data_IF_497556045554
#
_entry.id   IF_497556045554
#
_cell.length_a   1.000
_cell.length_b   1.000
_cell.length_c   1.000
_cell.angle_alpha   90.00
_cell.angle_beta   90.00
_cell.angle_gamma   90.00
#
_symmetry.space_group_name_H-M   'P 1'
#
loop_
_entity.id
_entity.type
_entity.pdbx_description
1 polymer ?
#
# COMPACT_ATOMS: atom_id res chain seq x y z
N UNK A 1 -25.24 -2.21 -4.15
CA UNK A 1 -24.60 -1.33 -3.22
C UNK A 1 -22.97 -0.83 -2.39
N UNK A 2 -23.24 -1.58 -1.34
CA UNK A 2 -21.98 -1.17 -0.36
C UNK A 2 -20.96 -2.55 -1.14
N UNK A 3 -20.93 -3.47 -1.96
CA UNK A 3 -19.67 -3.89 -2.56
C UNK A 3 -19.64 -3.28 -3.87
N UNK A 4 -20.59 -2.44 -4.57
CA UNK A 4 -20.31 -1.52 -5.63
C UNK A 4 -19.55 -0.74 -5.56
N UNK A 5 -20.09 0.02 -4.44
CA UNK A 5 -19.04 1.44 -3.94
C UNK A 5 -18.16 1.43 -3.08
N UNK A 6 -17.24 -0.26 -2.96
CA UNK A 6 -15.67 -0.28 -2.66
C UNK A 6 -15.14 -0.61 -4.19
N UNK A 7 -15.81 -1.19 -5.00
CA UNK A 7 -15.22 -1.70 -6.29
C UNK A 7 -14.90 -0.49 -7.37
N UNK A 8 -15.95 0.72 -6.63
CA UNK A 8 -15.56 1.97 -7.72
C UNK A 8 -14.31 2.57 -6.94
N UNK A 9 -13.99 1.99 -5.77
CA UNK A 9 -12.61 3.09 -5.81
C UNK A 9 -11.50 2.19 -6.30
N UNK A 10 -11.72 1.18 -6.63
CA UNK A 10 -10.53 0.12 -7.11
C UNK A 10 -10.00 0.56 -8.74
N UNK A 11 -9.88 1.52 -8.79
CA UNK A 11 -9.92 2.24 -10.34
C UNK A 11 -8.89 3.68 -10.24
N UNK A 12 -7.78 3.48 -11.08
CA UNK A 12 -6.96 5.03 -10.42
C UNK A 12 -7.87 6.51 -11.09
N UNK A 13 -7.97 7.11 -9.94
CA UNK A 13 -7.98 8.55 -9.96
C UNK A 13 -7.83 9.66 -9.74
N UNK A 14 -7.72 11.13 -10.39
CA UNK A 14 -6.99 12.25 -9.90
C UNK A 14 -7.89 13.11 -8.55
N UNK A 15 -8.49 12.38 -8.06
CA UNK A 15 -9.49 13.05 -6.62
C UNK A 15 -8.36 12.26 -5.53
N UNK A 16 -9.78 11.87 -5.03
CA UNK A 16 -8.98 11.04 -3.47
C UNK A 16 -9.07 9.29 -4.05
N UNK A 17 -8.25 8.50 -3.22
CA UNK A 17 -8.12 6.96 -3.65
C UNK A 17 -6.31 6.87 -4.29
N UNK A 18 -6.64 5.99 -4.98
CA UNK A 18 -5.18 5.66 -5.45
C UNK A 18 -4.78 6.41 -7.26
N UNK A 19 -3.85 6.97 -7.04
CA UNK A 19 -3.22 7.61 -8.35
C UNK A 19 -3.09 7.09 -9.28
N UNK A 20 -2.80 7.38 -10.83
CA UNK A 20 -2.09 6.99 -11.60
C UNK A 20 -0.74 6.27 -11.78
N UNK A 21 0.14 6.94 -10.68
CA UNK A 21 1.01 6.76 -10.37
C UNK A 21 1.77 5.59 -9.20
N UNK A 22 0.48 5.37 -8.61
CA UNK A 22 0.32 4.78 -7.19
C UNK A 22 0.62 4.88 -6.01
N UNK A 23 0.72 6.57 -5.76
CA UNK A 23 0.47 7.00 -4.84
C UNK A 23 -0.95 7.18 -4.45
N UNK A 24 -1.22 7.63 -2.83
CA UNK A 24 -2.48 7.15 -2.41
C UNK A 24 -3.06 8.98 -1.52
N UNK A 25 -3.64 9.55 -2.07
CA UNK A 25 -4.35 10.92 -2.16
C UNK A 25 -5.88 10.93 -0.93
N UNK A 26 -6.10 11.61 -0.37
CA UNK A 26 -6.90 11.68 1.14
C UNK A 26 -6.93 13.21 1.43
N UNK A 27 -8.31 13.89 1.63
CA UNK A 27 -8.61 14.98 2.01
C UNK A 27 -8.19 16.17 0.80
N UNK A 28 -8.24 15.90 -0.65
CA UNK A 28 -7.96 16.39 -1.55
C UNK A 28 -6.56 15.72 -2.13
N UNK A 29 -6.12 16.99 -2.62
CA UNK A 29 -5.01 16.21 -3.56
C UNK A 29 -3.56 16.06 -2.47
N UNK A 30 -3.55 15.65 -1.44
CA UNK A 30 -2.71 15.63 -0.52
C UNK A 30 -2.16 13.75 -0.71
N UNK A 31 -0.76 13.90 -0.37
CA UNK A 31 0.12 12.29 -0.24
C UNK A 31 -0.62 11.88 1.06
N UNK A 32 -1.19 10.51 1.15
CA UNK A 32 -1.20 10.17 2.25
C UNK A 32 -1.10 8.55 2.20
N UNK A 33 -0.22 7.64 1.34
CA UNK A 33 0.32 6.82 1.18
C UNK A 33 0.78 6.48 2.69
N UNK A 34 1.26 6.77 4.08
CA UNK A 34 1.00 6.79 5.16
C UNK A 34 0.26 7.27 5.81
N UNK A 35 -0.74 6.29 6.42
CA UNK A 35 -1.76 6.70 7.00
C UNK A 35 -3.62 6.14 6.73
N UNK A 36 -3.90 7.13 5.68
CA UNK A 36 -4.92 6.67 5.27
C UNK A 36 -5.01 5.50 3.93
N UNK A 37 -4.08 5.63 3.17
CA UNK A 37 -3.60 4.16 2.42
C UNK A 37 -3.41 3.13 2.87
N UNK A 38 -3.17 2.90 4.23
CA UNK A 38 -2.90 1.77 4.80
C UNK A 38 -4.17 0.90 5.38
N UNK A 39 -4.94 2.08 5.47
CA UNK A 39 -6.64 1.89 6.28
C UNK A 39 -6.97 1.40 4.94
N UNK A 40 -7.12 1.79 3.89
CA UNK A 40 -7.68 1.48 2.80
C UNK A 40 -7.26 0.04 2.06
N UNK A 41 -5.81 0.17 1.90
CA UNK A 41 -5.59 -1.75 1.21
C UNK A 41 -5.91 -2.42 2.54
N UNK A 42 -6.13 -2.28 4.06
CA UNK A 42 -6.80 -3.54 4.72
C UNK A 42 -7.91 -3.67 4.51
N UNK A 43 -8.68 -2.57 4.58
CA UNK A 43 -10.41 -2.91 4.29
C UNK A 43 -10.69 -3.85 3.12
N UNK A 44 -10.01 -2.93 2.35
CA UNK A 44 -10.26 -3.61 0.81
C UNK A 44 -10.01 -5.22 0.38
N UNK A 45 -8.60 -5.67 0.89
CA UNK A 45 -8.11 -6.68 1.34
C UNK A 45 -8.75 -7.89 1.61
N UNK A 46 -9.08 -6.92 3.23
CA UNK A 46 -10.20 -7.97 3.97
C UNK A 46 -11.29 -8.53 3.23
N UNK A 47 -12.12 -7.23 2.92
CA UNK A 47 -13.46 -7.63 1.81
C UNK A 47 -13.33 -8.45 0.95
N UNK A 48 -12.24 -8.69 -0.20
CA UNK A 48 -11.91 -9.32 -1.23
C UNK A 48 -11.73 -10.48 -0.84
N UNK A 49 -10.76 -10.93 0.50
CA UNK A 49 -11.22 -12.21 1.40
C UNK A 49 -11.97 -13.23 1.95
N UNK A 50 -12.88 -12.05 2.62
CA UNK A 50 -14.41 -12.44 2.65
C UNK A 50 -15.31 -12.79 1.94
N UNK A 51 -15.08 -12.08 0.83
CA UNK A 51 -16.38 -12.17 -0.76
C UNK A 51 -15.70 -13.32 -1.08
N UNK A 52 -14.34 -13.63 -1.33
CA UNK A 52 -14.21 -14.84 -1.84
C UNK A 52 -14.92 -16.27 -2.14
N UNK A 53 -15.15 -16.87 -3.39
CA UNK A 53 -16.01 -17.66 -3.55
C UNK A 53 -17.68 -17.83 -3.28
N UNK A 54 -17.75 -16.48 -3.48
CA UNK A 54 -19.17 -15.97 -3.35
C UNK A 54 -19.78 -15.34 -4.57
N UNK A 55 -20.91 -14.87 -4.94
CA UNK A 55 -21.66 -13.98 -6.18
C UNK A 55 -21.13 -12.80 -6.00
N UNK A 56 -20.12 -12.12 -4.80
CA UNK A 56 -19.70 -10.90 -4.37
C UNK A 56 -18.33 -11.04 -4.78
N UNK A 57 -18.02 -11.69 -5.18
CA UNK A 57 -16.17 -11.99 -5.26
C UNK A 57 -16.22 -10.42 -6.26
N UNK A 58 -15.05 -9.96 -6.06
CA UNK A 58 -14.00 -8.96 -6.56
C UNK A 58 -13.69 -9.42 -7.50
N UNK A 59 -13.34 -8.44 -8.82
CA UNK A 59 -12.72 -8.96 -9.91
C UNK A 59 -11.08 -9.11 -9.85
N UNK A 60 -10.34 -9.87 -10.78
CA UNK A 60 -9.42 -10.38 -10.73
C UNK A 60 -8.34 -8.79 -11.09
N UNK A 61 -8.88 -8.24 -12.22
CA UNK A 61 -8.14 -6.41 -11.92
C UNK A 61 -8.18 -6.16 -10.71
N UNK A 62 -9.55 -6.08 -10.33
CA UNK A 62 -9.49 -4.84 -8.92
C UNK A 62 -8.52 -5.47 -7.81
N UNK A 63 -8.22 -6.55 -7.52
CA UNK A 63 -7.26 -7.39 -6.67
C UNK A 63 -5.83 -7.12 -7.10
N UNK A 64 -5.44 -7.11 -8.29
CA UNK A 64 -4.22 -6.86 -9.43
C UNK A 64 -3.81 -5.65 -8.87
N UNK A 65 -4.67 -4.76 -9.19
CA UNK A 65 -4.53 -3.02 -8.66
C UNK A 65 -4.10 -2.82 -7.67
N UNK A 66 -5.07 -3.20 -6.44
CA UNK A 66 -4.39 -3.17 -5.09
C UNK A 66 -2.97 -3.63 -5.23
N UNK A 67 -2.54 -5.12 -5.75
CA UNK A 67 -1.11 -5.45 -5.50
C UNK A 67 -0.29 -4.66 -6.14
N UNK A 68 -0.73 -3.92 -7.39
CA UNK A 68 0.39 -2.91 -7.71
C UNK A 68 0.61 -1.94 -7.30
N UNK A 69 -0.99 -1.01 -6.54
CA UNK A 69 -0.74 -0.10 -5.37
C UNK A 69 0.52 -0.51 -4.47
N UNK A 70 0.40 -1.52 -3.90
CA UNK A 70 1.55 -2.17 -2.47
C UNK A 70 2.86 -2.08 -3.24
N UNK A 71 3.19 -3.05 -4.14
CA UNK A 71 4.21 -2.74 -4.75
C UNK A 71 5.02 -1.43 -5.65
N UNK A 72 4.11 -1.02 -6.12
CA UNK A 72 4.83 0.18 -7.15
C UNK A 72 4.38 1.74 -6.16
N UNK A 73 3.30 1.68 -5.31
CA UNK A 73 3.22 2.90 -4.35
C UNK A 73 4.09 2.71 -3.67
N UNK A 74 3.23 1.74 -2.53
CA UNK A 74 3.88 1.53 -0.79
C UNK A 74 5.30 1.44 -0.75
N UNK A 75 6.09 0.20 -1.38
CA UNK A 75 7.04 0.07 -1.16
C UNK A 75 8.40 0.97 -1.73
N UNK A 76 8.11 1.81 -2.35
CA UNK A 76 8.69 3.05 -2.40
C UNK A 76 9.07 4.10 -1.72
N UNK A 77 8.04 3.77 -0.92
CA UNK A 77 7.64 4.57 0.48
C UNK A 77 8.41 4.14 1.70
N UNK A 78 8.57 2.89 2.03
CA UNK A 78 9.54 2.42 2.93
C UNK A 78 11.00 2.67 3.30
N UNK A 79 11.32 2.70 4.24
CA UNK A 79 12.39 3.02 4.75
C UNK A 79 12.46 2.22 6.01
N UNK A 80 13.51 0.87 6.66
CA UNK A 80 13.37 -0.06 7.40
C UNK A 80 12.20 -0.29 7.84
N UNK A 81 10.97 0.50 9.03
CA UNK A 81 9.98 -0.03 9.83
C UNK A 81 9.20 1.19 9.57
N UNK A 82 10.41 2.42 8.95
CA UNK A 82 9.23 3.80 8.80
C UNK A 82 8.88 3.61 7.43
N UNK A 83 7.83 4.15 7.21
CA UNK A 83 7.41 5.35 5.97
C UNK A 83 7.84 6.52 6.11
N UNK A 84 8.16 7.13 4.68
CA UNK A 84 8.15 8.19 4.59
C UNK A 84 7.39 9.34 4.93
N UNK A 85 7.96 10.54 5.93
CA UNK A 85 7.48 11.56 6.62
C UNK A 85 6.36 11.99 5.79
N UNK A 86 6.87 12.73 5.00
CA UNK A 86 6.02 13.76 4.22
C UNK A 86 4.72 12.87 3.70
N UNK A 87 4.66 11.54 3.57
CA UNK A 87 3.30 11.17 3.05
C UNK A 87 2.37 10.70 4.09
N UNK A 88 2.40 10.91 5.14
CA UNK A 88 1.79 11.43 6.35
C UNK A 88 0.74 12.60 6.58
N UNK A 89 0.97 13.82 6.13
CA UNK A 89 0.77 14.68 6.34
C UNK A 89 0.26 15.64 7.66
N UNK A 90 -0.34 15.93 8.17
CA UNK A 90 -1.33 15.96 9.52
C UNK A 90 -0.64 14.67 10.61
N UNK A 91 -0.35 13.48 9.94
CA UNK A 91 0.06 12.39 10.81
C UNK A 91 1.30 12.52 11.91
N UNK A 92 1.83 13.10 10.96
CA UNK A 92 3.45 13.60 11.49
C UNK A 92 3.50 13.99 12.62
N UNK A 93 2.72 14.90 13.29
CA UNK A 93 2.21 15.61 14.49
C UNK A 93 1.95 14.86 15.47
N UNK A 94 1.42 13.21 15.51
CA UNK A 94 0.72 12.70 16.75
C UNK A 94 1.82 11.89 17.02
N UNK A 95 1.65 11.69 18.51
CA UNK A 95 2.07 11.16 19.56
C UNK A 95 1.65 10.10 20.51
N UNK A 96 2.48 8.75 20.68
CA UNK A 96 3.50 8.17 19.65
C UNK A 96 3.15 8.13 18.42
N UNK A 97 4.12 7.82 17.38
CA UNK A 97 4.23 7.90 15.83
C UNK A 97 3.25 6.29 15.42
N UNK A 98 2.05 7.38 14.82
CA UNK A 98 1.34 6.16 14.02
C UNK A 98 1.56 6.11 12.88
N UNK A 99 0.98 5.62 12.25
CA UNK A 99 0.99 5.07 10.73
C UNK A 99 2.55 4.78 9.99
N UNK A 100 2.90 3.51 10.49
CA UNK A 100 4.16 3.41 10.03
C UNK A 100 4.16 1.65 8.84
N UNK A 101 5.04 1.15 8.40
CA UNK A 101 5.10 0.36 7.23
C UNK A 101 4.45 -1.18 8.48
N UNK A 102 4.11 -1.56 9.18
CA UNK A 102 3.32 -2.21 9.93
C UNK A 102 2.50 -2.50 9.84
N UNK A 103 1.91 -0.95 9.34
CA UNK A 103 0.33 -1.04 9.34
C UNK A 103 -0.43 -1.72 7.91
N UNK A 104 0.84 -2.21 6.91
CA UNK A 104 0.44 -2.27 5.78
C UNK A 104 0.76 -4.15 6.19
N UNK A 105 1.14 -4.51 7.24
CA UNK A 105 1.72 -5.97 7.20
C UNK A 105 0.49 -7.15 7.21
N UNK A 106 -0.54 -6.53 7.59
CA UNK A 106 -1.91 -7.33 7.16
C UNK A 106 -2.24 -7.53 5.74
N UNK A 107 -1.98 -6.08 5.28
CA UNK A 107 -2.43 -5.96 3.42
C UNK A 107 -1.64 -6.87 3.28
N UNK A 108 -0.07 -6.95 2.82
CA UNK A 108 0.77 -8.01 2.34
C UNK A 108 0.09 -9.19 2.50
N UNK A 109 0.18 -9.46 3.66
CA UNK A 109 -0.50 -11.21 4.21
C UNK A 109 -1.62 -11.40 3.77
N UNK A 110 -2.63 -10.43 3.22
CA UNK A 110 -4.27 -10.63 2.35
C UNK A 110 -3.52 -10.47 1.14
N UNK A 111 -3.11 -9.94 0.23
CA UNK A 111 -2.72 -10.05 -0.62
C UNK A 111 -1.88 -11.12 -1.64
N UNK A 112 -0.76 -11.66 -0.53
CA UNK A 112 -0.09 -13.39 -0.92
C UNK A 112 -1.00 -13.84 -1.20
N UNK A 113 -2.32 -14.10 0.08
CA UNK A 113 -3.20 -15.65 -0.27
C UNK A 113 -4.55 -15.16 -1.22
N UNK A 114 -4.17 -14.14 -1.74
CA UNK A 114 -5.25 -13.82 -3.04
C UNK A 114 -4.57 -13.97 -4.06
N UNK A 115 -3.20 -13.43 -4.49
CA UNK A 115 -2.39 -13.11 -5.96
C UNK A 115 -2.54 -14.01 -6.67
N UNK A 116 -2.84 -15.24 -6.13
CA UNK A 116 -2.25 -16.12 -7.13
C UNK A 116 -0.86 -16.36 -7.52
N UNK A 117 -1.10 -16.22 -8.89
CA UNK A 117 0.49 -15.97 -9.71
C UNK A 117 0.91 -14.71 -9.57
N UNK A 118 0.01 -14.07 -9.47
CA UNK A 118 0.15 -12.69 -9.99
C UNK A 118 0.85 -11.84 -8.84
N UNK A 119 2.65 -11.40 -9.45
CA UNK A 119 3.56 -10.79 -8.54
C UNK A 119 3.83 -11.32 -7.43
N UNK A 120 3.11 -12.27 -7.14
CA UNK A 120 3.48 -13.37 -6.25
C UNK A 120 5.01 -12.78 -5.46
N UNK A 121 6.04 -13.05 -5.97
CA UNK A 121 7.31 -13.49 -5.90
C UNK A 121 7.91 -11.72 -5.19
N UNK A 122 7.21 -11.10 -6.03
CA UNK A 122 7.40 -9.69 -5.46
C UNK A 122 6.89 -9.15 -3.86
N UNK A 123 5.95 -9.64 -3.75
CA UNK A 123 4.73 -9.29 -2.78
C UNK A 123 5.70 -10.32 -1.55
N UNK A 124 5.83 -11.67 -1.77
CA UNK A 124 6.62 -12.10 -0.59
C UNK A 124 7.90 -12.04 -0.43
N UNK A 125 9.32 -10.87 -1.34
CA UNK A 125 10.51 -10.71 -0.88
C UNK A 125 9.76 -8.78 -0.71
N UNK A 126 8.72 -8.62 -1.07
CA UNK A 126 8.49 -7.06 -0.01
C UNK A 126 7.67 -7.39 1.30
N UNK A 127 7.06 -8.06 1.58
CA UNK A 127 6.28 -8.77 3.30
C UNK A 127 8.42 -9.30 3.62
N UNK A 128 9.10 -9.95 3.19
CA UNK A 128 9.76 -10.45 3.91
C UNK A 128 10.85 -9.52 4.12
N UNK A 129 11.27 -8.44 3.23
CA UNK A 129 11.96 -6.93 3.95
C UNK A 129 10.92 -6.52 4.92
N UNK A 130 9.67 -6.16 4.76
CA UNK A 130 8.79 -5.88 6.22
C UNK A 130 9.11 -6.26 7.63
N UNK A 131 9.00 -7.53 7.61
CA UNK A 131 9.19 -8.56 8.53
C UNK A 131 10.51 -8.94 9.14
N UNK A 132 11.07 -8.23 8.20
CA UNK A 132 12.93 -8.52 9.08
C UNK A 132 13.00 -6.98 9.05
N UNK A 133 12.64 -5.66 8.86
CA UNK A 133 12.65 -4.21 9.04
C UNK A 133 11.93 -4.26 10.71
N UNK A 134 10.58 -5.01 10.94
CA UNK A 134 10.15 -5.11 11.68
C UNK A 134 10.80 -5.89 13.00
N UNK A 135 11.32 -6.74 12.84
CA UNK A 135 12.38 -7.69 13.66
C UNK A 135 13.29 -6.75 14.23
N UNK A 136 14.44 -6.48 13.68
CA UNK A 136 15.27 -5.41 13.56
C UNK A 136 15.73 -4.39 14.37
N UNK A 137 14.53 -3.16 14.07
CA UNK A 137 14.47 -1.92 14.22
C UNK A 137 15.49 -1.01 13.68
N UNK A 138 15.68 -1.80 12.26
CA UNK A 138 16.93 -0.84 11.50
C UNK A 138 17.06 -1.56 10.02
N UNK A 139 17.31 -0.76 9.29
CA UNK A 139 17.55 -1.31 8.03
C UNK A 139 19.37 -1.75 7.37
N UNK A 140 18.73 -3.26 7.13
CA UNK A 140 20.10 -3.83 6.62
C UNK A 140 20.38 -3.19 4.94
N UNK A 141 21.04 -2.85 4.21
CA UNK A 141 21.26 -2.45 3.54
C UNK A 141 21.21 -3.34 2.14
N UNK A 142 20.98 -4.33 2.53
CA UNK A 142 21.38 -5.77 1.62
C UNK A 142 19.66 -6.07 0.87
N UNK A 143 18.40 -5.65 2.16
CA UNK A 143 17.58 -5.35 2.09
C UNK A 143 16.91 -4.30 1.81
N UNK A 144 17.59 -3.19 1.16
CA UNK A 144 17.06 -2.08 0.79
C UNK A 144 16.46 -2.42 -0.58
N UNK A 145 15.50 -2.36 -1.04
CA UNK A 145 14.55 -1.56 -2.55
C UNK A 145 15.68 -0.26 -3.23
N UNK A 146 16.35 -1.12 -4.40
CA UNK A 146 17.15 0.08 -5.27
C UNK A 146 16.02 0.93 -5.96
N UNK A 147 16.88 2.07 -5.90
CA UNK A 147 16.03 2.69 -7.50
C UNK A 147 15.44 3.83 -7.08
N UNK A 148 15.27 4.59 -7.86
CA UNK A 148 14.67 5.72 -8.08
C UNK A 148 13.28 6.26 -8.85
N UNK A 149 12.60 6.66 -8.54
CA UNK A 149 11.23 6.81 -8.71
C UNK A 149 10.29 8.46 -8.54
N UNK A 150 9.65 8.97 -9.49
CA UNK A 150 8.93 10.43 -9.66
C UNK A 150 8.05 10.01 -9.81
N UNK A 151 7.16 10.55 -8.77
CA UNK A 151 5.10 11.05 -8.73
C UNK A 151 4.71 11.73 -9.04
N UNK A 152 4.88 11.58 -10.04
CA UNK A 152 4.21 12.95 -10.82
C UNK A 152 2.71 13.78 -10.76
N UNK A 153 2.18 12.92 -10.06
CA UNK A 153 0.67 12.74 -9.39
C UNK A 153 0.76 13.47 -7.99
N UNK A 154 2.22 13.43 -7.45
CA UNK A 154 1.86 13.50 -5.83
C UNK A 154 3.02 14.55 -5.62
N UNK A 155 4.16 15.11 -6.57
CA UNK A 155 5.35 16.27 -5.92
C UNK A 155 5.85 15.27 -5.63
N UNK A 156 6.37 14.37 -5.45
CA UNK A 156 7.03 13.06 -4.83
C UNK A 156 8.38 12.68 -5.68
N UNK A 157 9.24 12.29 -4.73
CA UNK A 157 9.90 11.43 -5.40
C UNK A 157 10.61 11.01 -4.24
N UNK A 158 10.95 9.50 -4.78
CA UNK A 158 11.90 8.46 -3.82
C UNK A 158 13.31 8.34 -4.16
N UNK A 159 14.37 8.00 -3.58
CA UNK A 159 15.29 7.24 -4.09
C UNK A 159 16.06 6.27 -2.71
N UNK A 160 16.55 5.29 -3.42
CA UNK A 160 16.96 4.59 -2.44
C UNK A 160 18.27 3.61 -3.01
#
# INVERSE_FOLDING_TARGET
EAIEAMRDTLKPTRQEGIQPDYTFHQHGPMLYTKGYGSIFANLLLRQMLRMRGTRYAFAEEELRFLIDYLLEGVRWFQRGDALEHSSSNRGISRRPQNATIRDYAPALAMAIKLAGDYRREELEAFKGRVDRALASGSVDFADVHIGHRHFWNSDASTHH
#
